data_IF_126027103985
#
_entry.id   IF_126027103985
#
_cell.length_a   1.000
_cell.length_b   1.000
_cell.length_c   1.000
_cell.angle_alpha   90.00
_cell.angle_beta   90.00
_cell.angle_gamma   90.00
#
_symmetry.space_group_name_H-M   'P 1'
#
loop_
_entity.id
_entity.type
_entity.pdbx_description
1 polymer ?
#
# COMPACT_ATOMS: atom_id res chain seq x y z
N UNK A 1 -2.28 6.98 -17.08
CA UNK A 1 -2.21 8.35 -16.35
C UNK A 1 -2.75 9.25 -15.66
N UNK A 2 -4.07 9.25 -16.02
CA UNK A 2 -5.46 9.81 -15.16
C UNK A 2 -5.63 9.35 -13.99
N UNK A 3 -5.62 7.98 -14.04
CA UNK A 3 -5.45 7.33 -12.58
C UNK A 3 -4.81 7.54 -11.53
N UNK A 4 -2.90 7.80 -12.08
CA UNK A 4 -2.52 7.60 -11.31
C UNK A 4 -1.92 9.36 -10.85
N UNK A 5 -2.45 10.14 -11.91
CA UNK A 5 -2.27 11.85 -11.04
C UNK A 5 -3.39 12.03 -10.01
N UNK A 6 -4.91 10.98 -10.33
CA UNK A 6 -5.89 11.16 -9.35
C UNK A 6 -4.94 10.80 -7.90
N UNK A 7 -4.60 9.51 -7.55
CA UNK A 7 -4.68 9.16 -6.60
C UNK A 7 -3.27 9.75 -6.22
N UNK A 8 -2.21 10.44 -6.55
CA UNK A 8 -1.32 11.01 -6.35
C UNK A 8 -1.40 12.36 -6.02
N UNK A 9 -2.49 13.33 -6.61
CA UNK A 9 -2.89 14.10 -5.79
C UNK A 9 -3.70 14.42 -4.64
N UNK A 10 -3.97 13.43 -3.89
CA UNK A 10 -4.39 12.94 -2.77
C UNK A 10 -4.06 13.18 -1.74
N UNK A 11 -4.20 13.10 -0.33
CA UNK A 11 -3.64 13.41 1.12
C UNK A 11 -3.64 11.99 1.42
N UNK A 12 -4.45 11.12 1.41
CA UNK A 12 -5.05 9.82 1.86
C UNK A 12 -5.80 8.93 0.78
N UNK A 13 -5.57 7.47 0.63
CA UNK A 13 -6.39 6.67 -0.31
C UNK A 13 -7.33 5.82 0.39
N UNK A 14 -8.30 5.61 0.34
CA UNK A 14 -8.85 4.86 1.48
C UNK A 14 -9.80 3.36 0.17
N UNK A 15 -9.57 2.12 0.35
CA UNK A 15 -9.63 1.54 -0.95
C UNK A 15 -9.70 -0.04 -0.51
N UNK A 16 -10.50 -0.71 -1.16
CA UNK A 16 -10.43 -2.31 -1.16
C UNK A 16 -9.69 -3.06 -2.25
N UNK A 17 -8.98 -2.28 -2.95
CA UNK A 17 -8.28 -2.37 -4.47
C UNK A 17 -7.19 -2.55 -4.68
N UNK A 18 -6.33 -3.72 -4.95
CA UNK A 18 -4.69 -4.31 -4.65
C UNK A 18 -3.91 -2.77 -5.65
N UNK A 19 -4.68 -2.63 -6.93
CA UNK A 19 -4.08 -1.80 -8.01
C UNK A 19 -3.77 -0.49 -7.24
N UNK A 20 -5.01 -0.10 -6.16
CA UNK A 20 -5.24 1.35 -5.97
C UNK A 20 -4.29 1.26 -4.86
N UNK A 21 -3.55 0.21 -3.74
CA UNK A 21 -2.88 0.44 -3.02
C UNK A 21 -1.26 -0.13 -3.79
N UNK A 22 -0.77 -0.47 -4.86
CA UNK A 22 0.18 -0.11 -5.98
C UNK A 22 0.34 1.05 -6.58
N UNK A 23 -0.81 1.61 -6.70
CA UNK A 23 -0.40 2.99 -7.21
C UNK A 23 -0.32 4.32 -6.60
N UNK A 24 -1.17 3.70 -5.21
CA UNK A 24 -0.40 5.21 -3.76
C UNK A 24 0.61 4.68 -3.63
N UNK A 25 1.59 3.48 -3.76
CA UNK A 25 2.56 3.67 -3.37
C UNK A 25 3.54 3.84 -4.46
N UNK A 26 3.69 3.94 -5.91
CA UNK A 26 3.84 4.61 -6.70
C UNK A 26 4.18 6.15 -6.75
N UNK A 27 2.65 6.45 -6.31
CA UNK A 27 2.82 8.36 -5.80
C UNK A 27 3.40 8.56 -4.71
N UNK A 28 3.60 7.74 -3.57
CA UNK A 28 3.91 8.49 -2.66
C UNK A 28 2.99 8.32 -1.75
N UNK A 29 1.74 8.34 -2.20
CA UNK A 29 0.42 8.54 -0.89
C UNK A 29 -0.03 7.56 -0.28
N UNK A 30 -0.20 8.19 1.25
CA UNK A 30 -0.80 7.33 2.44
C UNK A 30 -2.01 6.54 1.69
N UNK A 31 -2.52 5.31 2.09
CA UNK A 31 -3.19 4.38 1.92
C UNK A 31 -3.35 3.39 3.29
N UNK A 32 -5.10 3.39 2.96
CA UNK A 32 -5.20 2.27 4.22
C UNK A 32 -5.85 1.34 3.13
N UNK A 33 -6.05 0.24 3.39
CA UNK A 33 -6.35 -0.63 2.31
C UNK A 33 -7.33 -1.62 3.17
N UNK A 34 -8.76 -2.01 2.56
CA UNK A 34 -9.10 -3.08 3.41
C UNK A 34 -9.26 -4.44 2.51
N UNK A 35 -9.21 -5.30 3.49
CA UNK A 35 -9.76 -7.00 3.10
C UNK A 35 -10.72 -6.73 2.25
N UNK A 36 -10.43 -7.77 1.19
CA UNK A 36 -11.70 -8.12 0.37
C UNK A 36 -11.60 -9.73 0.85
N UNK A 37 -12.37 -10.11 -0.01
CA UNK A 37 -12.75 -11.97 -0.16
C UNK A 37 -11.83 -12.64 -1.02
N UNK A 38 -11.27 -11.92 -1.43
CA UNK A 38 -9.89 -12.68 -2.34
C UNK A 38 -8.51 -12.69 -1.71
N UNK A 39 -8.23 -12.14 -0.98
CA UNK A 39 -7.48 -11.96 -0.03
C UNK A 39 -6.06 -11.18 -0.73
N UNK A 40 -6.03 -10.88 -1.89
CA UNK A 40 -4.81 -10.77 -2.72
C UNK A 40 -4.12 -9.33 -1.93
N UNK A 41 -5.05 -8.44 -1.80
CA UNK A 41 -4.33 -6.99 -1.05
C UNK A 41 -3.65 -7.48 -0.02
N UNK A 42 -4.42 -8.17 0.92
CA UNK A 42 -3.91 -8.86 2.21
C UNK A 42 -2.19 -9.45 2.19
N UNK A 43 -2.30 -10.34 1.39
CA UNK A 43 -1.21 -11.53 1.11
C UNK A 43 0.18 -10.20 0.38
N UNK A 44 -0.41 -9.54 -1.00
CA UNK A 44 0.83 -8.58 -1.33
C UNK A 44 1.21 -7.64 0.07
N UNK A 45 0.55 -7.26 1.21
CA UNK A 45 0.87 -6.10 1.93
C UNK A 45 1.37 -7.16 2.98
N UNK A 46 1.10 -8.35 3.56
CA UNK A 46 2.17 -9.21 4.72
C UNK A 46 3.25 -9.88 4.02
N UNK A 47 3.38 -10.28 2.61
CA UNK A 47 4.69 -10.73 1.95
C UNK A 47 5.89 -9.58 1.68
N UNK A 48 4.87 -8.65 0.98
CA UNK A 48 6.44 -7.57 0.79
C UNK A 48 5.90 -6.16 1.26
N UNK A 49 4.85 -5.32 1.33
CA UNK A 49 4.50 -3.92 1.63
C UNK A 49 4.39 -3.40 2.78
N UNK A 50 4.10 -4.74 4.11
CA UNK A 50 4.36 -4.29 5.58
C UNK A 50 5.79 -3.50 6.09
N UNK A 51 6.50 -3.50 5.30
CA UNK A 51 7.55 -2.14 6.14
C UNK A 51 7.48 -0.90 5.62
N UNK A 52 6.19 -0.59 4.57
CA UNK A 52 6.08 0.58 3.91
C UNK A 52 5.15 1.37 5.45
N UNK A 53 5.58 2.35 5.65
CA UNK A 53 5.04 2.98 6.89
C UNK A 53 3.62 3.92 6.35
N UNK A 54 3.42 4.48 5.43
CA UNK A 54 2.27 4.82 5.01
C UNK A 54 1.12 3.84 4.08
N UNK A 55 1.47 2.80 4.36
CA UNK A 55 0.66 1.53 4.07
C UNK A 55 0.15 0.97 5.27
N UNK A 56 -1.58 1.09 4.83
CA UNK A 56 -1.93 -0.13 6.16
C UNK A 56 -2.91 -1.22 5.70
N UNK A 57 -2.50 -1.93 5.78
CA UNK A 57 -3.59 -3.05 5.91
C UNK A 57 -4.93 -2.95 7.24
N UNK A 58 -5.83 -2.93 6.77
CA UNK A 58 -7.10 -3.11 7.95
C UNK A 58 -8.20 -4.10 7.85
N UNK A 59 -8.94 -5.09 8.59
CA UNK A 59 -9.87 -5.45 8.85
C UNK A 59 -11.07 -5.19 9.78
N UNK A 60 -10.79 -4.15 10.29
CA UNK A 60 -11.42 -3.22 10.94
C UNK A 60 -12.95 -2.47 10.36
N UNK A 61 -13.52 -2.81 10.51
CA UNK A 61 -15.16 -2.07 10.64
C UNK A 61 -15.49 -1.06 11.37
N UNK A 62 -15.07 -0.92 12.89
CA UNK A 62 -15.70 0.17 13.66
C UNK A 62 -15.07 1.56 13.30
N UNK A 63 -15.83 2.54 12.87
CA UNK A 63 -14.87 4.51 13.08
C UNK A 63 -14.04 4.58 14.01
N UNK A 64 -14.26 4.08 15.08
CA UNK A 64 -13.42 4.80 15.95
C UNK A 64 -12.12 3.60 15.97
N UNK A 65 -12.01 3.02 15.94
CA UNK A 65 -10.72 2.02 15.79
C UNK A 65 -9.92 2.36 14.34
N UNK A 66 -10.25 3.29 12.94
CA UNK A 66 -9.68 3.53 11.84
C UNK A 66 -9.69 5.09 12.31
N UNK A 67 -10.03 6.06 12.97
CA UNK A 67 -10.03 7.20 13.25
C UNK A 67 -8.08 7.53 13.48
N UNK A 68 -7.50 6.53 14.37
CA UNK A 68 -6.49 6.37 14.89
C UNK A 68 -5.35 5.69 13.79
N UNK A 69 -5.87 5.09 12.80
CA UNK A 69 -5.63 4.53 11.52
C UNK A 69 -5.13 5.62 10.77
N UNK A 70 -6.04 6.42 10.24
CA UNK A 70 -5.93 7.64 9.43
C UNK A 70 -5.57 8.76 10.17
N UNK A 71 -5.05 8.89 10.91
CA UNK A 71 -4.40 10.12 11.82
C UNK A 71 -2.85 9.88 11.86
N UNK A 72 -2.42 8.60 11.84
CA UNK A 72 -0.77 8.08 11.18
C UNK A 72 -0.42 8.60 10.14
N UNK A 73 -1.32 7.46 9.37
CA UNK A 73 -1.34 8.10 7.89
C UNK A 73 -1.23 9.17 7.25
N UNK A 74 -2.05 10.32 7.45
CA UNK A 74 -1.50 11.69 7.31
C UNK A 74 -0.42 12.72 7.84
N UNK A 75 -0.24 11.96 9.22
CA UNK A 75 1.18 12.40 9.50
C UNK A 75 2.62 11.85 9.15
N UNK A 76 2.83 10.65 8.49
CA UNK A 76 3.72 9.79 8.14
C UNK A 76 4.33 10.20 7.04
N UNK A 77 5.80 10.57 6.92
CA UNK A 77 6.13 10.97 5.90
C UNK A 77 6.51 9.22 5.45
N UNK A 78 6.46 9.32 3.84
CA UNK A 78 6.39 7.55 3.42
C UNK A 78 8.20 7.70 3.15
N UNK A 79 8.04 5.93 3.35
CA UNK A 79 9.53 5.47 3.08
C UNK A 79 9.60 4.41 2.17
N UNK A 80 11.09 3.92 2.01
CA UNK A 80 10.94 2.82 0.67
C UNK A 80 11.75 1.48 1.86
N UNK A 81 11.27 0.63 0.75
CA UNK A 81 11.84 -0.66 1.34
C UNK A 81 12.48 -1.46 0.23
N UNK A 82 13.58 -2.23 0.32
CA UNK A 82 14.09 -2.83 -0.58
C UNK A 82 13.30 -4.29 -0.64
N UNK A 83 12.77 -4.62 -2.05
CA UNK A 83 12.24 -5.71 -2.18
C UNK A 83 13.09 -6.50 -3.21
N UNK A 84 14.82 -6.31 -3.58
CA UNK A 84 15.54 -6.97 -3.98
C UNK A 84 15.54 -8.53 -4.11
N UNK A 85 15.56 -8.78 -2.27
CA UNK A 85 16.02 -10.17 -1.79
C UNK A 85 14.31 -10.73 -2.35
N UNK A 86 13.60 -10.86 -1.87
CA UNK A 86 12.42 -11.44 -2.55
C UNK A 86 12.06 -11.70 -3.89
N UNK A 87 12.25 -10.93 -5.15
CA UNK A 87 12.29 -11.12 -6.65
C UNK A 87 13.74 -11.38 -7.44
N UNK A 88 15.10 -11.71 -6.62
CA UNK A 88 15.93 -12.54 -7.03
C UNK A 88 15.79 -13.46 -8.09
N UNK A 89 14.89 -14.18 -8.16
CA UNK A 89 14.88 -15.24 -9.36
C UNK A 89 14.14 -13.87 -10.70
N UNK A 90 13.98 -13.14 -10.69
CA UNK A 90 13.00 -12.14 -11.64
C UNK A 90 14.77 -11.26 -12.00
N UNK A 91 15.46 -10.78 -10.85
CA UNK A 91 16.94 -10.38 -10.87
C UNK A 91 17.80 -11.52 -12.05
N UNK A 92 17.78 -11.79 -11.80
CA UNK A 92 18.78 -13.31 -12.66
C UNK A 92 18.10 -13.40 -13.86
N UNK A 93 17.20 -13.14 -13.83
CA UNK A 93 16.66 -13.35 -15.61
C UNK A 93 16.65 -12.64 -16.17
N UNK A 94 16.60 -11.35 -15.83
CA UNK A 94 16.81 -9.87 -17.07
C UNK A 94 18.63 -9.75 -16.66
N UNK A 95 19.24 -10.73 -15.97
CA UNK A 95 20.63 -10.31 -16.26
C UNK A 95 21.12 -11.09 -16.71
N UNK A 96 20.76 -12.19 -17.60
CA UNK A 96 21.23 -13.31 -18.82
C UNK A 96 20.55 -13.23 -20.47
#
# INVERSE_FOLDING_TARGET
MKMLHRIGSRKLVITDRLHAMIFSIITRTPCLVFGNSYGKAKHSYTDWLSGLNFIQYTDKQDPDELEPLIARLLQTEPNEIDLSEDFQVLRDYFKS
#
